data_IF_850028659877
#
_entry.id   IF_850028659877
#
_cell.length_a   1.000
_cell.length_b   1.000
_cell.length_c   1.000
_cell.angle_alpha   90.00
_cell.angle_beta   90.00
_cell.angle_gamma   90.00
#
_symmetry.space_group_name_H-M   'P 1'
#
loop_
_entity.id
_entity.type
_entity.pdbx_description
1 polymer ?
#
# COMPACT_ATOMS: atom_id res chain seq x y z
N UNK A 1 33.54 45.93 -58.05
CA UNK A 1 33.14 44.11 -57.86
C UNK A 1 33.34 44.10 -56.38
N UNK A 2 31.54 44.03 -55.76
CA UNK A 2 31.58 43.77 -54.53
C UNK A 2 31.44 42.62 -54.28
N UNK A 3 32.44 41.91 -53.25
CA UNK A 3 32.76 40.88 -52.75
C UNK A 3 31.66 41.07 -51.07
N UNK A 4 30.92 40.88 -51.02
CA UNK A 4 29.75 40.65 -49.99
C UNK A 4 29.88 39.53 -49.55
N UNK A 5 31.17 39.55 -48.22
CA UNK A 5 31.18 37.91 -47.57
C UNK A 5 29.94 38.11 -46.52
N UNK A 6 29.20 37.43 -46.80
CA UNK A 6 28.27 36.99 -45.89
C UNK A 6 28.71 35.97 -44.48
N UNK A 7 28.46 37.25 -43.59
CA UNK A 7 28.47 36.38 -42.12
C UNK A 7 27.35 35.70 -42.06
N UNK A 8 28.26 34.26 -42.40
CA UNK A 8 27.21 32.98 -41.08
C UNK A 8 27.06 33.42 -39.97
N UNK A 9 26.01 33.39 -39.36
CA UNK A 9 26.10 32.89 -38.26
C UNK A 9 26.23 31.78 -37.23
N UNK A 10 26.84 31.89 -36.49
CA UNK A 10 27.10 30.35 -36.23
C UNK A 10 25.95 29.83 -35.51
N UNK A 11 25.61 28.71 -36.30
CA UNK A 11 25.16 27.77 -35.74
C UNK A 11 24.97 27.44 -34.24
N UNK A 12 23.51 27.61 -33.41
CA UNK A 12 23.37 26.85 -32.29
C UNK A 12 23.86 25.76 -31.94
N UNK A 13 24.85 25.59 -31.72
CA UNK A 13 25.54 24.27 -31.13
C UNK A 13 24.45 23.67 -30.04
N UNK A 14 23.62 22.24 -30.92
CA UNK A 14 22.77 21.93 -29.88
C UNK A 14 23.51 21.31 -28.64
N UNK A 15 23.15 21.75 -27.71
CA UNK A 15 23.67 21.30 -26.20
C UNK A 15 23.50 20.04 -26.50
N UNK A 16 24.93 18.97 -25.84
CA UNK A 16 24.36 17.76 -25.63
C UNK A 16 23.15 17.53 -24.54
N UNK A 17 22.29 16.29 -25.12
CA UNK A 17 21.16 16.16 -23.82
C UNK A 17 21.89 15.85 -22.62
N UNK A 18 22.33 16.26 -21.97
CA UNK A 18 22.82 16.11 -20.16
C UNK A 18 22.09 14.93 -19.52
N UNK A 19 20.90 14.69 -20.10
CA UNK A 19 20.27 13.59 -19.41
C UNK A 19 20.25 12.14 -20.56
N UNK A 20 21.13 11.67 -20.90
CA UNK A 20 20.65 10.51 -21.41
C UNK A 20 19.34 9.62 -20.64
N UNK A 21 18.58 9.41 -22.06
CA UNK A 21 17.48 8.26 -21.04
C UNK A 21 17.85 7.48 -20.39
N UNK A 22 17.19 7.52 -19.00
CA UNK A 22 17.22 5.98 -18.08
C UNK A 22 16.56 5.54 -18.80
N UNK A 23 17.89 3.65 -18.27
CA UNK A 23 17.47 2.58 -18.44
C UNK A 23 16.08 2.47 -17.84
N UNK A 24 15.09 2.17 -19.32
CA UNK A 24 13.90 1.34 -19.25
C UNK A 24 13.53 0.70 -18.21
N UNK A 25 14.43 -0.84 -18.01
CA UNK A 25 14.33 -1.53 -16.78
C UNK A 25 14.47 -1.14 -15.26
N UNK A 26 15.30 0.22 -14.97
CA UNK A 26 15.63 1.11 -13.98
C UNK A 26 14.28 1.53 -13.37
N UNK A 27 14.09 2.21 -14.14
CA UNK A 27 12.80 3.28 -14.35
C UNK A 27 11.75 2.47 -13.68
N UNK A 28 11.24 1.07 -14.86
CA UNK A 28 10.26 0.34 -14.58
C UNK A 28 10.06 0.11 -12.61
N UNK A 29 11.62 -0.59 -12.30
CA UNK A 29 11.90 -1.45 -10.86
C UNK A 29 11.44 -0.07 -10.20
N UNK A 30 11.55 1.38 -10.08
CA UNK A 30 11.89 2.39 -9.22
C UNK A 30 10.11 2.92 -9.26
N UNK A 31 9.32 2.64 -10.56
CA UNK A 31 7.72 2.84 -10.45
C UNK A 31 6.92 1.55 -9.76
N UNK A 32 7.50 0.82 -9.91
CA UNK A 32 6.71 -0.72 -9.22
C UNK A 32 7.04 -0.80 -7.79
N UNK A 33 8.39 -0.61 -7.84
CA UNK A 33 8.51 -0.70 -5.69
C UNK A 33 7.67 0.49 -5.36
N UNK A 34 7.91 1.48 -6.00
CA UNK A 34 7.11 2.99 -5.65
C UNK A 34 5.85 2.96 -5.15
N UNK A 35 5.16 1.72 -6.30
CA UNK A 35 3.57 1.78 -6.44
C UNK A 35 3.42 0.97 -5.01
N UNK A 36 3.82 -0.22 -5.18
CA UNK A 36 3.66 -1.28 -3.76
C UNK A 36 3.37 -0.85 -2.30
N UNK A 37 4.98 0.19 -2.25
CA UNK A 37 4.94 0.98 -1.15
C UNK A 37 3.86 1.95 -0.84
N UNK A 38 3.59 2.31 -1.49
CA UNK A 38 2.33 3.43 -1.29
C UNK A 38 0.96 2.71 -1.01
N UNK A 39 0.77 1.86 -2.06
CA UNK A 39 -0.31 1.05 -1.69
C UNK A 39 -0.09 0.43 -0.45
N UNK A 40 0.70 -0.23 0.37
CA UNK A 40 0.79 -0.62 1.42
C UNK A 40 0.60 0.17 2.50
N UNK A 41 1.28 1.24 2.48
CA UNK A 41 0.89 2.32 3.26
C UNK A 41 -0.51 2.95 3.04
N UNK A 42 -1.01 3.13 2.47
CA UNK A 42 -2.80 3.56 2.31
C UNK A 42 -3.08 2.39 3.03
N UNK A 43 -3.16 1.16 3.23
CA UNK A 43 -3.57 0.25 3.87
C UNK A 43 -3.27 0.56 5.49
N UNK A 44 -1.70 0.80 5.72
CA UNK A 44 -1.33 0.61 7.33
C UNK A 44 -2.09 1.76 7.80
N UNK A 45 -1.94 2.86 6.71
CA UNK A 45 -2.86 4.15 7.75
C UNK A 45 -4.46 3.80 7.88
N UNK A 46 -5.01 3.32 7.59
CA UNK A 46 -6.72 2.65 7.49
C UNK A 46 -7.01 1.75 9.04
N UNK A 47 -5.68 0.82 8.84
CA UNK A 47 -5.76 0.05 9.95
C UNK A 47 -5.42 0.93 11.08
N UNK A 48 -4.52 1.36 11.40
CA UNK A 48 -4.36 2.46 12.59
C UNK A 48 -5.67 3.17 12.57
N UNK A 49 -6.27 3.57 11.62
CA UNK A 49 -7.76 4.38 11.88
C UNK A 49 -8.39 3.72 12.79
N UNK A 50 -8.44 2.39 11.98
CA UNK A 50 -9.21 1.72 13.14
C UNK A 50 -8.95 1.23 14.29
N UNK A 51 -7.64 0.86 14.22
CA UNK A 51 -7.64 0.54 15.76
C UNK A 51 -7.56 1.62 17.15
N UNK A 52 -7.45 2.98 16.13
CA UNK A 52 -7.45 4.21 16.97
C UNK A 52 -9.18 4.58 17.61
N UNK A 53 -10.02 4.18 16.41
CA UNK A 53 -11.28 4.08 17.34
C UNK A 53 -11.77 2.80 17.93
N UNK A 54 -11.30 2.03 17.47
CA UNK A 54 -12.03 0.89 18.52
C UNK A 54 -11.33 0.61 19.85
N UNK A 55 -10.32 1.07 19.99
CA UNK A 55 -9.64 1.82 21.25
C UNK A 55 -10.59 2.97 22.29
N UNK A 56 -11.16 3.89 21.40
CA UNK A 56 -11.47 4.93 21.55
C UNK A 56 -13.15 4.15 22.02
N UNK A 57 -13.84 3.31 21.53
CA UNK A 57 -15.14 3.09 21.36
C UNK A 57 -15.39 2.13 22.86
N UNK A 58 -14.12 1.43 23.06
CA UNK A 58 -13.78 0.87 24.31
C UNK A 58 -13.41 1.52 25.85
N UNK A 59 -12.77 2.36 25.26
CA UNK A 59 -12.82 3.44 26.57
C UNK A 59 -14.16 3.71 26.75
N UNK A 60 -14.87 4.14 26.04
CA UNK A 60 -16.74 4.93 25.97
C UNK A 60 -17.42 4.27 26.53
N UNK A 61 -17.23 2.54 26.01
CA UNK A 61 -18.28 1.45 26.98
C UNK A 61 -17.89 1.51 28.48
N UNK A 62 -16.47 1.58 28.71
CA UNK A 62 -16.21 1.66 30.16
C UNK A 62 -16.41 2.75 31.16
N UNK A 63 -16.57 3.91 29.82
CA UNK A 63 -16.97 5.13 30.76
C UNK A 63 -18.61 6.00 31.08
N UNK A 64 -19.08 4.95 30.65
CA UNK A 64 -20.66 4.76 30.60
C UNK A 64 -21.64 6.28 29.65
N UNK A 65 -20.34 6.49 28.73
CA UNK A 65 -21.31 6.85 27.26
C UNK A 65 -22.43 6.92 26.60
N UNK A 66 -23.38 7.45 26.59
CA UNK A 66 -24.11 7.88 25.80
C UNK A 66 -24.71 7.38 24.58
N UNK A 67 -25.75 6.22 24.52
CA UNK A 67 -26.04 5.38 23.40
C UNK A 67 -25.98 6.07 22.08
N UNK A 68 -25.92 7.49 21.72
CA UNK A 68 -26.61 8.31 20.77
C UNK A 68 -24.99 8.33 20.21
N UNK A 69 -24.00 8.71 21.47
CA UNK A 69 -22.56 9.42 20.99
C UNK A 69 -21.65 8.09 20.76
N UNK A 70 -22.25 6.61 21.31
CA UNK A 70 -21.70 5.21 20.95
C UNK A 70 -21.69 5.47 19.70
N UNK A 71 -23.47 4.71 19.12
CA UNK A 71 -23.87 4.66 17.86
C UNK A 71 -23.21 5.57 16.94
N UNK A 72 -23.05 6.99 16.75
CA UNK A 72 -22.50 7.53 16.07
C UNK A 72 -20.89 7.10 15.87
N UNK A 73 -20.50 6.46 16.36
CA UNK A 73 -18.76 6.42 16.54
C UNK A 73 -18.59 4.87 16.31
N UNK A 74 -19.46 3.68 16.14
CA UNK A 74 -19.59 2.58 15.10
C UNK A 74 -19.81 3.18 13.84
N UNK A 75 -20.81 3.69 13.69
CA UNK A 75 -21.03 4.21 12.13
C UNK A 75 -19.41 4.50 11.57
N UNK A 76 -18.97 5.32 12.32
CA UNK A 76 -17.68 5.98 11.80
C UNK A 76 -16.32 4.81 11.72
N UNK A 77 -16.85 3.77 12.63
CA UNK A 77 -15.77 2.82 12.51
C UNK A 77 -16.16 1.92 11.21
N UNK A 78 -17.57 1.76 11.02
CA UNK A 78 -17.80 1.00 9.68
C UNK A 78 -17.61 1.27 8.42
N UNK A 79 -17.98 2.69 8.43
CA UNK A 79 -16.78 3.91 7.10
C UNK A 79 -15.64 3.59 6.46
N UNK A 80 -14.53 3.34 8.00
CA UNK A 80 -13.39 3.37 7.77
C UNK A 80 -12.96 1.40 7.50
N UNK A 81 -13.67 0.79 7.91
CA UNK A 81 -13.51 -0.88 7.75
C UNK A 81 -13.95 -0.67 6.45
N UNK A 82 -14.61 -0.13 5.67
CA UNK A 82 -15.65 -0.36 4.51
C UNK A 82 -14.56 -0.10 3.54
N UNK A 83 -13.62 0.84 3.79
CA UNK A 83 -12.15 0.55 2.75
C UNK A 83 -10.96 -0.04 2.83
N UNK A 84 -11.09 -0.98 3.99
CA UNK A 84 -10.07 -1.89 4.00
C UNK A 84 -10.01 -2.79 3.01
N UNK A 85 -11.14 -3.41 2.44
CA UNK A 85 -11.62 -4.75 1.46
C UNK A 85 -10.88 -4.08 0.13
N UNK A 86 -11.31 -2.51 -0.24
CA UNK A 86 -10.63 -2.95 -1.62
C UNK A 86 -9.17 -2.37 -1.37
N UNK A 87 -8.60 -1.53 -0.44
CA UNK A 87 -7.51 -1.55 -0.29
C UNK A 87 -6.09 -2.31 -0.04
N UNK A 88 -6.97 -3.69 0.16
CA UNK A 88 -6.62 -5.15 0.43
C UNK A 88 -6.18 -5.45 -1.10
N UNK A 89 -7.28 -5.67 -1.98
CA UNK A 89 -7.44 -6.22 -3.47
C UNK A 89 -6.58 -5.49 -3.91
N UNK A 90 -6.28 -3.76 -3.92
CA UNK A 90 -5.64 -3.18 -4.68
C UNK A 90 -3.91 -3.55 -4.27
N UNK A 91 -3.68 -3.97 -2.97
CA UNK A 91 -2.41 -4.32 -2.50
C UNK A 91 -1.83 -5.69 -2.93
N UNK A 92 -3.04 -6.73 -3.29
CA UNK A 92 -2.79 -7.85 -4.02
C UNK A 92 -2.49 -7.84 -5.24
N UNK A 93 -3.32 -7.03 -6.26
CA UNK A 93 -3.21 -7.08 -7.14
C UNK A 93 -1.30 -6.50 -7.64
N UNK A 94 -0.99 -5.03 -7.22
CA UNK A 94 0.20 -4.92 -6.94
C UNK A 94 1.11 -5.49 -6.64
N UNK A 95 1.05 -6.25 -5.78
CA UNK A 95 1.98 -7.11 -5.51
C UNK A 95 2.06 -8.44 -6.24
N UNK A 96 1.08 -9.17 -7.29
CA UNK A 96 1.45 -9.76 -7.81
C UNK A 96 2.09 -9.03 -9.24
N UNK A 97 1.78 -8.13 -9.91
CA UNK A 97 2.46 -7.25 -10.61
C UNK A 97 3.64 -7.34 -10.48
N UNK A 98 4.01 -6.67 -9.38
CA UNK A 98 5.75 -6.64 -9.43
C UNK A 98 6.54 -7.36 -8.87
N UNK A 99 5.36 -8.92 -8.21
CA UNK A 99 6.46 -9.88 -8.16
C UNK A 99 6.54 -10.95 -9.39
N UNK A 100 5.80 -10.85 -10.36
CA UNK A 100 5.68 -11.44 -11.84
C UNK A 100 6.82 -10.46 -12.35
N UNK A 101 6.75 -9.15 -12.51
CA UNK A 101 7.74 -8.39 -12.85
C UNK A 101 9.07 -8.48 -12.46
N UNK A 102 9.04 -8.97 -11.48
CA UNK A 102 10.95 -9.09 -10.73
C UNK A 102 11.23 -10.61 -10.93
N UNK A 103 10.33 -11.34 -11.16
CA UNK A 103 10.48 -12.75 -11.45
C UNK A 103 10.97 -13.08 -13.33
N UNK A 104 10.90 -11.71 -14.20
CA UNK A 104 10.88 -11.83 -15.59
C UNK A 104 12.42 -10.75 -15.48
N UNK A 105 12.50 -9.80 -15.19
CA UNK A 105 13.76 -8.55 -15.17
C UNK A 105 14.40 -8.04 -13.98
N UNK A 106 14.38 -9.53 -12.61
CA UNK A 106 14.92 -9.12 -11.76
C UNK A 106 16.92 -9.84 -11.85
N UNK A 107 16.75 -10.54 -12.69
CA UNK A 107 18.27 -10.93 -12.77
C UNK A 107 19.38 -9.81 -14.32
N UNK A 108 18.52 -9.25 -14.45
CA UNK A 108 19.15 -8.13 -15.51
C UNK A 108 20.27 -7.37 -15.38
N UNK A 109 21.27 -7.72 -15.87
CA UNK A 109 22.69 -6.49 -15.70
C UNK A 109 22.40 -5.25 -15.16
N UNK A 110 21.15 -5.08 -16.00
CA UNK A 110 20.57 -3.22 -15.92
C UNK A 110 20.61 -2.98 -14.02
N UNK A 111 19.78 -3.86 -13.57
CA UNK A 111 19.22 -3.98 -12.06
C UNK A 111 19.83 -4.82 -10.70
N UNK A 112 20.82 -5.37 -11.43
CA UNK A 112 20.59 -6.70 -10.07
C UNK A 112 21.78 -6.13 -8.90
N UNK A 113 22.89 -5.02 -9.61
CA UNK A 113 23.59 -4.35 -8.61
C UNK A 113 22.69 -3.28 -7.73
N UNK A 114 21.92 -2.98 -8.26
CA UNK A 114 20.86 -1.25 -7.73
C UNK A 114 20.22 -2.02 -6.24
N UNK A 115 20.35 -1.13 -5.49
CA UNK A 115 19.95 -0.79 -4.11
C UNK A 115 18.44 -0.94 -4.13
N UNK A 116 17.83 -0.40 -5.35
CA UNK A 116 16.01 -0.33 -5.33
C UNK A 116 15.90 -1.73 -5.54
N UNK A 117 16.38 -2.86 -6.16
CA UNK A 117 16.00 -4.14 -6.46
C UNK A 117 15.42 -4.79 -4.86
N UNK A 118 16.93 -4.55 -3.92
CA UNK A 118 16.79 -5.23 -2.96
C UNK A 118 15.91 -4.55 -1.96
N UNK A 119 15.46 -2.99 -1.92
CA UNK A 119 14.47 -2.51 -1.49
C UNK A 119 12.96 -3.12 -1.63
N UNK A 120 12.64 -3.08 -3.50
CA UNK A 120 12.02 -3.82 -3.79
C UNK A 120 11.76 -5.29 -3.18
N UNK A 121 12.65 -6.07 -3.09
CA UNK A 121 12.86 -7.74 -2.69
C UNK A 121 12.37 -7.45 -1.25
N UNK A 122 12.86 -6.45 -0.38
CA UNK A 122 12.26 -6.34 1.09
C UNK A 122 10.79 -5.89 1.16
N UNK A 123 10.24 -4.61 0.37
CA UNK A 123 8.80 -4.41 0.17
C UNK A 123 7.94 -5.54 -0.08
N UNK A 124 8.32 -6.60 -1.16
CA UNK A 124 7.44 -7.54 -1.26
C UNK A 124 7.67 -8.56 -0.59
N UNK A 125 8.78 -8.88 0.27
CA UNK A 125 8.57 -9.56 1.82
C UNK A 125 7.47 -9.31 2.48
N UNK A 126 7.62 -8.05 2.83
CA UNK A 126 7.19 -6.84 3.75
C UNK A 126 5.69 -6.98 3.76
N UNK A 127 5.42 -7.61 2.39
CA UNK A 127 3.65 -7.29 1.53
C UNK A 127 3.01 -9.03 1.84
N UNK A 128 3.68 -9.82 1.66
CA UNK A 128 3.79 -11.13 1.54
C UNK A 128 3.29 -11.42 2.89
N UNK A 129 3.72 -11.36 3.68
CA UNK A 129 4.06 -11.56 5.58
C UNK A 129 2.55 -10.91 5.75
N UNK A 130 2.84 -9.54 5.23
CA UNK A 130 1.42 -8.68 5.98
C UNK A 130 -0.14 -9.56 5.09
N UNK A 131 -0.11 -9.66 3.75
CA UNK A 131 -1.36 -10.40 3.42
C UNK A 131 -1.10 -12.01 4.19
N UNK A 132 0.01 -12.56 4.50
CA UNK A 132 -0.37 -13.81 4.91
C UNK A 132 -1.41 -13.17 6.67
N UNK A 133 -0.32 -12.67 7.16
CA UNK A 133 -1.12 -11.88 8.23
C UNK A 133 -2.70 -11.40 8.17
N UNK A 134 -2.72 -10.84 7.78
CA UNK A 134 -4.53 -10.39 6.83
C UNK A 134 -5.30 -11.68 6.90
N UNK A 135 -4.84 -12.82 6.27
CA UNK A 135 -5.72 -14.20 5.91
C UNK A 135 -5.69 -14.33 7.39
N UNK A 136 -4.75 -14.78 8.11
CA UNK A 136 -5.03 -15.47 9.17
C UNK A 136 -5.71 -15.16 10.33
N UNK A 137 -6.11 -13.86 10.32
CA UNK A 137 -6.82 -12.42 11.23
C UNK A 137 -8.30 -13.00 11.09
N UNK A 138 -8.80 -13.24 9.76
CA UNK A 138 -10.22 -13.63 9.47
C UNK A 138 -10.45 -15.04 9.61
N UNK A 139 -9.75 -15.55 9.75
CA UNK A 139 -10.31 -16.87 10.40
C UNK A 139 -10.70 -17.23 12.01
N UNK A 140 -9.77 -16.28 12.77
CA UNK A 140 -10.20 -16.23 13.66
C UNK A 140 -11.57 -15.67 14.35
N UNK A 141 -12.23 -14.52 13.74
CA UNK A 141 -13.30 -13.78 13.75
C UNK A 141 -14.78 -14.17 13.93
N UNK A 142 -14.49 -15.79 12.94
CA UNK A 142 -15.96 -17.01 13.14
C UNK A 142 -16.08 -17.28 14.08
N UNK A 143 -14.67 -17.93 14.88
CA UNK A 143 -14.78 -18.79 16.19
C UNK A 143 -15.42 -17.80 17.51
N UNK A 144 -14.60 -16.49 17.77
CA UNK A 144 -14.83 -16.17 18.64
C UNK A 144 -16.81 -15.61 18.50
N UNK A 145 -17.12 -15.66 17.57
CA UNK A 145 -18.44 -14.92 17.09
C UNK A 145 -19.57 -16.18 17.66
N UNK A 146 -19.44 -17.58 17.99
CA UNK A 146 -20.12 -18.67 17.71
C UNK A 146 -19.59 -18.90 19.77
N UNK A 147 -18.39 -18.90 20.44
CA UNK A 147 -18.82 -18.83 21.86
C UNK A 147 -19.52 -18.30 21.93
N UNK A 148 -19.65 -16.74 22.07
CA UNK A 148 -20.18 -15.59 22.64
C UNK A 148 -21.48 -15.46 22.60
N UNK A 149 -22.34 -16.14 21.51
CA UNK A 149 -23.75 -16.60 21.41
C UNK A 149 -23.89 -17.55 22.09
N UNK A 150 -23.27 -18.39 22.30
CA UNK A 150 -23.44 -19.57 23.21
C UNK A 150 -23.33 -19.66 24.90
N UNK A 151 -22.83 -18.76 24.89
CA UNK A 151 -22.60 -18.05 26.44
C UNK A 151 -23.62 -16.99 26.72
N UNK A 152 -24.09 -16.13 25.35
CA UNK A 152 -25.64 -15.28 25.93
C UNK A 152 -27.00 -16.37 26.11
N UNK A 153 -27.21 -17.75 25.22
CA UNK A 153 -28.15 -18.37 25.19
C UNK A 153 -28.18 -19.11 26.83
N UNK A 154 -27.04 -19.55 27.03
CA UNK A 154 -26.97 -20.02 28.65
C UNK A 154 -26.73 -18.90 29.88
N UNK A 155 -26.83 -17.77 30.05
CA UNK A 155 -26.98 -16.92 30.73
C UNK A 155 -28.78 -16.81 30.70
N UNK A 156 -29.37 -16.63 29.99
CA UNK A 156 -30.98 -16.54 29.37
C UNK A 156 -31.54 -17.92 29.96
N UNK A 157 -31.36 -18.57 30.24
CA UNK A 157 -31.68 -20.02 30.91
C UNK A 157 -31.73 -20.20 32.32
N UNK A 158 -31.05 -19.58 32.59
CA UNK A 158 -31.12 -19.33 34.69
C UNK A 158 -31.61 -18.37 35.22
#
# INVERSE_FOLDING_TARGET
MSDQVAQQQPVPQQLPNLYPPENPTQKQLRIKSGSLKRTLKEYKSYQIEEQQMLQKIDQWKSEGMEEHQMKKKIELLEETQSMLPNCKQRLQDIFMEVQAWMNENGDSPDIQDMEEKTKCEETLQEVDDFLEQLNQQVGQDDEDEEENEEEEEQENQN
#
